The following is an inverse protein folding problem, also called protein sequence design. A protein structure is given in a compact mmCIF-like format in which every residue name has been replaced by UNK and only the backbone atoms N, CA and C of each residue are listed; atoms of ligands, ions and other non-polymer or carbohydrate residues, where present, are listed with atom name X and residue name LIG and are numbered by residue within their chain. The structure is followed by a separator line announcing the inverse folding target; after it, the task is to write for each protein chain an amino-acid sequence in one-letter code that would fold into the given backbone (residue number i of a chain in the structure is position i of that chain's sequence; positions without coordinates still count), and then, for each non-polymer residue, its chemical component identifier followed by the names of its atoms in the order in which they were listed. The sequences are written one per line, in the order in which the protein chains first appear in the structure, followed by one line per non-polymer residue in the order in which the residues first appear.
data_IF_327410335754
#
_entry.id   IF_327410335754
#
_cell.length_a   1.000
_cell.length_b   1.000
_cell.length_c   1.000
_cell.angle_alpha   90.00
_cell.angle_beta   90.00
_cell.angle_gamma   90.00
#
_symmetry.space_group_name_H-M   'P 1'
#
loop_
_entity.id
_entity.type
_entity.pdbx_description
1 polymer ?
#
# COMPACT_ATOMS: atom_id res chain seq x y z
N UNK A 1 80.77 34.73 24.44
CA UNK A 1 79.66 33.68 24.97
C UNK A 1 78.24 33.80 24.77
N UNK A 2 77.57 32.53 23.68
CA UNK A 2 77.11 32.18 22.85
C UNK A 2 75.66 31.92 23.52
N UNK A 3 74.84 32.39 22.81
CA UNK A 3 73.85 31.80 23.04
C UNK A 3 72.09 31.73 22.64
N UNK A 4 71.93 31.78 21.04
CA UNK A 4 70.32 31.38 20.61
C UNK A 4 69.65 30.65 21.14
N UNK A 5 68.35 30.90 21.75
CA UNK A 5 67.09 29.86 21.38
C UNK A 5 65.78 30.37 20.91
N UNK A 6 65.69 30.20 19.87
CA UNK A 6 64.53 30.27 18.82
C UNK A 6 63.23 29.19 19.43
N UNK A 7 61.96 30.19 19.91
CA UNK A 7 60.78 28.94 20.35
C UNK A 7 59.79 28.77 19.31
N UNK A 8 59.41 27.90 18.63
CA UNK A 8 59.00 27.51 17.25
C UNK A 8 57.67 27.39 18.03
N UNK A 9 56.25 28.39 18.00
CA UNK A 9 55.07 28.24 18.66
C UNK A 9 54.30 27.18 16.83
N UNK A 10 53.81 26.13 17.21
CA UNK A 10 52.52 25.49 16.16
C UNK A 10 51.61 26.47 15.87
N UNK A 11 51.61 26.95 14.87
CA UNK A 11 50.03 27.16 14.82
C UNK A 11 49.23 25.33 14.41
N UNK A 12 48.04 25.09 15.37
CA UNK A 12 47.25 24.04 15.24
C UNK A 12 46.05 24.58 14.07
N UNK A 13 45.77 24.77 13.31
CA UNK A 13 45.16 24.55 12.19
C UNK A 13 43.77 23.87 12.90
N UNK A 14 42.89 24.45 13.47
CA UNK A 14 41.58 24.09 13.64
C UNK A 14 40.72 23.87 12.04
N UNK A 15 40.61 22.64 11.34
CA UNK A 15 39.80 21.96 10.29
C UNK A 15 38.36 21.70 10.97
N UNK A 16 37.52 22.87 10.91
CA UNK A 16 36.35 22.86 11.19
C UNK A 16 35.42 21.82 9.95
N UNK A 17 35.24 20.21 10.24
CA UNK A 17 34.51 19.63 9.71
C UNK A 17 33.11 20.48 9.51
N UNK A 18 32.40 21.00 8.71
CA UNK A 18 30.92 21.35 8.78
C UNK A 18 30.18 20.05 8.46
N UNK A 19 29.69 19.25 9.38
CA UNK A 19 28.83 18.32 8.74
C UNK A 19 27.79 19.40 7.99
N UNK A 20 27.52 19.22 6.56
CA UNK A 20 26.41 19.36 6.24
C UNK A 20 24.89 18.46 6.18
N UNK A 21 24.27 18.43 7.06
CA UNK A 21 23.07 18.08 7.28
C UNK A 21 22.27 17.98 6.20
N UNK A 22 22.16 16.96 4.98
CA UNK A 22 21.52 17.23 3.80
C UNK A 22 20.26 16.89 4.43
N UNK A 23 19.61 17.94 4.01
CA UNK A 23 17.82 18.14 4.12
C UNK A 23 17.48 17.02 3.36
N UNK A 24 17.55 15.57 3.71
CA UNK A 24 16.37 14.42 3.48
C UNK A 24 15.39 14.92 2.67
N UNK A 25 14.94 15.28 1.53
CA UNK A 25 13.53 15.83 1.20
C UNK A 25 12.80 14.38 1.61
N UNK A 26 11.67 15.20 2.43
CA UNK A 26 10.59 14.27 3.07
C UNK A 26 9.75 13.34 1.57
N UNK A 27 9.57 12.18 1.75
CA UNK A 27 9.09 11.80 0.46
C UNK A 27 7.59 12.16 0.26
N UNK A 28 6.81 12.61 -0.88
CA UNK A 28 5.45 12.83 -0.97
C UNK A 28 4.79 11.38 -0.16
N UNK A 29 3.67 11.90 0.85
CA UNK A 29 3.08 10.39 1.19
C UNK A 29 1.72 10.50 0.94
N UNK A 30 1.39 9.70 0.66
CA UNK A 30 0.13 9.24 -0.26
C UNK A 30 -0.74 7.73 0.93
N UNK A 31 -1.31 8.49 2.41
CA UNK A 31 -1.59 7.47 2.65
C UNK A 31 -2.49 6.70 3.19
N UNK A 32 -3.64 7.24 1.90
CA UNK A 32 -5.44 6.77 2.14
C UNK A 32 -5.74 6.81 0.72
N UNK A 33 -6.91 6.09 0.04
CA UNK A 33 -7.47 6.39 -1.11
C UNK A 33 -7.83 7.63 -1.62
N UNK A 34 -7.32 7.89 -2.64
CA UNK A 34 -6.86 9.39 -2.77
C UNK A 34 -6.34 9.97 -2.16
N UNK A 35 -5.43 9.79 -1.76
CA UNK A 35 -3.99 10.75 -0.72
C UNK A 35 -4.38 11.45 0.33
N UNK A 36 -3.32 12.25 0.60
CA UNK A 36 -3.33 13.40 1.78
C UNK A 36 -4.83 13.81 1.75
N UNK A 37 -5.37 14.12 3.05
CA UNK A 37 -7.33 14.62 2.88
C UNK A 37 -7.98 14.01 2.01
N UNK A 38 -7.57 12.82 1.56
CA UNK A 38 -8.56 12.53 0.61
C UNK A 38 -8.91 12.93 -0.57
N UNK A 39 -8.28 13.98 -1.06
CA UNK A 39 -8.98 14.35 -1.94
C UNK A 39 -8.41 14.35 -3.68
N UNK A 40 -7.20 13.39 -3.75
CA UNK A 40 -6.95 12.74 -5.30
C UNK A 40 -6.13 14.14 -5.73
N UNK A 41 -5.82 14.87 -4.94
CA UNK A 41 -4.75 16.19 -5.49
C UNK A 41 -3.21 16.07 -5.45
N UNK A 42 -2.07 15.73 -5.91
CA UNK A 42 -0.60 15.53 -5.90
C UNK A 42 -0.40 17.15 -6.20
N UNK A 43 0.23 17.81 -5.31
CA UNK A 43 0.90 19.13 -5.30
C UNK A 43 2.49 18.90 -5.90
N UNK A 44 2.95 17.98 -6.51
CA UNK A 44 3.77 17.91 -6.87
C UNK A 44 3.68 18.35 -8.60
N UNK A 45 4.97 19.36 -8.49
CA UNK A 45 4.54 20.65 -10.20
C UNK A 45 5.79 19.68 -11.09
N UNK A 46 6.48 18.54 -10.82
CA UNK A 46 7.44 17.82 -11.50
C UNK A 46 7.10 16.17 -11.90
N UNK A 47 5.63 16.50 -12.63
CA UNK A 47 4.98 15.42 -12.71
C UNK A 47 5.12 14.94 -14.37
N UNK A 48 6.22 13.95 -14.80
CA UNK A 48 6.14 13.12 -16.37
C UNK A 48 4.76 13.83 -17.28
N UNK A 49 4.92 14.21 -17.67
CA UNK A 49 3.76 15.16 -18.72
C UNK A 49 3.56 13.61 -19.85
N UNK A 50 4.15 12.54 -20.42
CA UNK A 50 4.14 11.38 -20.90
C UNK A 50 4.64 10.37 -20.19
N UNK A 51 3.92 9.23 -20.28
CA UNK A 51 4.52 7.73 -19.83
C UNK A 51 3.93 6.89 -20.81
N UNK A 52 5.06 5.92 -20.85
CA UNK A 52 4.51 4.45 -21.45
C UNK A 52 4.74 3.23 -20.80
N UNK A 53 3.91 2.38 -20.70
CA UNK A 53 4.24 1.26 -19.77
C UNK A 53 4.72 -0.24 -20.77
N UNK A 54 4.60 0.01 -22.09
CA UNK A 54 4.68 -1.05 -23.16
C UNK A 54 5.83 -0.79 -23.75
N UNK A 55 6.47 0.74 -23.90
CA UNK A 55 7.47 1.20 -24.51
C UNK A 55 8.65 1.51 -23.26
N UNK A 56 8.25 1.40 -22.06
CA UNK A 56 8.91 1.69 -21.01
C UNK A 56 9.91 3.36 -20.66
N UNK A 57 9.02 3.48 -21.42
CA UNK A 57 9.31 5.47 -21.79
C UNK A 57 8.54 6.10 -20.13
N UNK A 58 9.43 6.87 -19.49
CA UNK A 58 9.22 7.50 -18.16
C UNK A 58 8.64 6.45 -17.08
N UNK A 59 8.94 5.22 -16.98
CA UNK A 59 9.06 4.06 -16.30
C UNK A 59 10.12 4.07 -15.07
N UNK A 60 10.03 4.12 -13.93
CA UNK A 60 11.52 4.06 -13.04
C UNK A 60 11.44 2.83 -13.16
N UNK A 61 10.45 1.75 -12.78
CA UNK A 61 10.36 0.30 -12.31
C UNK A 61 9.19 -0.30 -12.27
N UNK A 62 9.29 -1.50 -12.51
CA UNK A 62 7.97 -1.79 -12.23
C UNK A 62 8.03 -3.99 -11.38
N UNK A 63 6.87 -4.14 -10.99
CA UNK A 63 6.94 -4.68 -10.07
C UNK A 63 5.88 -6.16 -10.04
N UNK A 64 6.05 -7.32 -10.66
CA UNK A 64 4.92 -8.26 -10.58
C UNK A 64 3.91 -8.56 -9.22
N UNK A 65 2.64 -7.85 -9.10
CA UNK A 65 2.20 -7.85 -8.24
C UNK A 65 1.15 -9.87 -8.04
N UNK A 66 1.61 -10.40 -7.40
CA UNK A 66 0.48 -11.66 -7.00
C UNK A 66 -0.84 -11.42 -7.23
N UNK A 67 -1.62 -12.42 -7.58
CA UNK A 67 -2.97 -12.39 -7.19
C UNK A 67 -3.89 -11.24 -8.61
N UNK A 68 -4.62 -10.74 -7.55
CA UNK A 68 -5.52 -9.42 -7.98
C UNK A 68 -6.46 -8.85 -6.91
N UNK A 69 -6.31 -7.51 -7.09
CA UNK A 69 -6.43 -6.49 -5.78
C UNK A 69 -6.80 -5.31 -6.94
N UNK A 70 -8.18 -4.56 -6.41
CA UNK A 70 -8.35 -3.44 -6.80
C UNK A 70 -8.15 -2.19 -6.08
N UNK A 71 -7.74 -2.63 -4.81
CA UNK A 71 -6.44 -1.87 -4.08
C UNK A 71 -5.63 -0.75 -4.71
N UNK A 72 -5.62 0.54 -4.47
CA UNK A 72 -4.88 1.70 -4.16
C UNK A 72 -3.40 1.46 -3.66
N UNK A 73 -2.11 1.73 -4.48
CA UNK A 73 -1.06 2.06 -3.90
C UNK A 73 -1.20 3.02 -2.33
N UNK A 74 -1.18 2.88 -1.41
CA UNK A 74 -1.05 3.99 -0.40
C UNK A 74 0.53 4.44 -0.10
N UNK A 75 1.71 5.07 -0.16
CA UNK A 75 2.94 5.54 0.61
C UNK A 75 3.27 6.21 1.71
N UNK A 76 3.97 5.92 2.61
CA UNK A 76 4.52 6.51 3.66
C UNK A 76 5.87 6.69 4.11
N UNK A 77 6.22 7.48 4.23
CA UNK A 77 7.89 7.24 4.42
C UNK A 77 8.87 6.24 3.48
N UNK A 78 8.45 6.51 2.15
CA UNK A 78 9.23 5.56 1.12
C UNK A 78 8.78 4.15 1.15
N UNK A 79 7.59 3.93 1.30
CA UNK A 79 7.12 2.26 1.50
C UNK A 79 5.89 2.62 1.03
N UNK A 80 5.39 1.81 -0.08
CA UNK A 80 4.49 1.65 -1.03
C UNK A 80 3.72 0.34 0.07
N UNK A 81 2.31 0.20 0.40
CA UNK A 81 1.27 -1.02 0.49
C UNK A 81 0.28 -1.16 -0.11
N UNK A 82 0.17 -2.02 -0.69
CA UNK A 82 -1.10 -2.90 -1.11
C UNK A 82 -1.45 -3.94 -0.44
N UNK A 83 -2.90 -4.11 -0.96
CA UNK A 83 -3.40 -5.12 -0.67
C UNK A 83 -3.56 -6.05 -2.25
N UNK A 84 -3.52 -7.65 -1.87
CA UNK A 84 -4.26 -8.40 -3.22
C UNK A 84 -4.68 -9.46 -2.46
N UNK A 85 -5.63 -10.69 -3.58
CA UNK A 85 -5.92 -11.83 -2.95
C UNK A 85 -5.47 -13.07 -4.46
N UNK A 86 -4.73 -13.89 -3.88
CA UNK A 86 -3.90 -14.58 -4.77
C UNK A 86 -5.48 -16.25 -4.83
N UNK A 87 -5.93 -16.75 -5.53
CA UNK A 87 -6.77 -17.76 -5.77
C UNK A 87 -5.37 -19.44 -6.00
N UNK A 88 -5.95 -20.23 -5.58
CA UNK A 88 -5.25 -21.55 -5.95
C UNK A 88 -5.87 -22.11 -7.37
N UNK A 89 -7.15 -21.68 -7.77
CA UNK A 89 -7.79 -22.15 -9.20
C UNK A 89 -7.64 -21.25 -10.07
N UNK A 90 -8.22 -21.69 -11.13
CA UNK A 90 -8.20 -20.44 -11.84
C UNK A 90 -9.52 -19.86 -11.81
N UNK A 91 -9.53 -18.30 -12.12
CA UNK A 91 -10.29 -17.40 -11.82
C UNK A 91 -10.63 -16.97 -13.49
N UNK A 92 -11.52 -16.72 -14.10
CA UNK A 92 -12.39 -16.01 -15.28
C UNK A 92 -11.59 -15.28 -15.50
N UNK A 93 -10.72 -14.98 -17.15
CA UNK A 93 -9.71 -13.55 -17.37
C UNK A 93 -11.12 -12.00 -17.07
N UNK A 94 -10.72 -11.32 -17.20
CA UNK A 94 -11.71 -10.04 -17.15
C UNK A 94 -11.47 -9.36 -18.33
N UNK A 95 -12.67 -8.70 -18.75
CA UNK A 95 -12.79 -8.19 -20.08
C UNK A 95 -12.90 -7.05 -20.16
N UNK A 96 -12.19 -6.09 -20.50
CA UNK A 96 -12.09 -4.52 -20.35
C UNK A 96 -13.63 -4.26 -21.18
N UNK A 97 -14.37 -2.56 -21.00
CA UNK A 97 -15.89 -2.60 -21.11
C UNK A 97 -17.23 -2.68 -20.59
N UNK A 98 -18.06 -2.61 -20.92
CA UNK A 98 -19.41 -2.67 -20.41
C UNK A 98 -19.66 -3.93 -20.25
N UNK A 99 -20.46 -4.44 -19.15
CA UNK A 99 -20.52 -5.67 -18.91
C UNK A 99 -22.04 -6.09 -18.65
N UNK A 100 -22.92 -6.98 -19.33
CA UNK A 100 -23.96 -7.53 -19.30
C UNK A 100 -24.08 -9.15 -18.47
N UNK A 101 -24.62 -8.91 -17.74
CA UNK A 101 -24.22 -9.65 -16.13
C UNK A 101 -22.86 -9.82 -15.52
N UNK A 102 -22.20 -10.94 -15.02
CA UNK A 102 -21.31 -11.22 -14.35
C UNK A 102 -22.18 -11.45 -12.69
N UNK A 103 -22.93 -11.19 -12.28
CA UNK A 103 -23.20 -11.73 -11.26
C UNK A 103 -22.92 -12.81 -11.15
N UNK A 104 -22.41 -13.29 -9.28
CA UNK A 104 -22.33 -14.63 -9.34
C UNK A 104 -23.42 -14.70 -8.04
N UNK A 105 -24.03 -15.70 -8.21
CA UNK A 105 -24.92 -16.30 -7.38
C UNK A 105 -24.35 -16.95 -5.76
N UNK A 106 -23.03 -17.72 -5.99
CA UNK A 106 -22.28 -18.23 -4.69
C UNK A 106 -20.94 -17.86 -5.17
N UNK A 107 -20.72 -17.95 -3.57
CA UNK A 107 -19.13 -17.21 -3.57
C UNK A 107 -18.06 -18.67 -4.75
N UNK A 108 -16.97 -18.03 -4.89
CA UNK A 108 -15.78 -18.67 -5.57
C UNK A 108 -15.48 -20.27 -4.11
N UNK A 109 -15.59 -20.69 -5.30
CA UNK A 109 -14.80 -22.16 -3.95
C UNK A 109 -13.44 -22.50 -3.86
N UNK A 110 -11.92 -21.70 -4.83
CA UNK A 110 -11.44 -21.79 -4.65
C UNK A 110 -10.65 -20.94 -3.47
N UNK A 111 -9.40 -21.95 -2.98
CA UNK A 111 -8.53 -20.95 -1.80
C UNK A 111 -8.15 -19.81 -2.05
N UNK A 112 -8.50 -18.88 -1.05
CA UNK A 112 -8.11 -17.17 -1.52
C UNK A 112 -7.00 -17.11 -0.60
N UNK A 113 -5.93 -16.76 -0.96
CA UNK A 113 -4.66 -16.05 0.01
C UNK A 113 -4.67 -14.41 -0.07
N UNK A 114 -5.25 -14.19 1.10
CA UNK A 114 -5.39 -11.92 1.47
C UNK A 114 -3.47 -11.54 1.62
N UNK A 115 -3.16 -11.19 0.92
CA UNK A 115 -2.35 -10.68 0.82
C UNK A 115 -1.85 -9.09 1.52
N UNK A 116 -1.55 -8.36 2.51
CA UNK A 116 -0.95 -7.26 2.62
C UNK A 116 0.46 -7.02 2.28
N UNK A 117 1.45 -6.05 1.38
CA UNK A 117 2.21 -6.58 0.50
C UNK A 117 2.83 -4.93 1.16
N UNK A 118 4.24 -4.56 0.77
CA UNK A 118 4.98 -3.99 1.20
C UNK A 118 6.37 -3.80 0.46
N UNK A 119 6.11 -2.66 -0.47
CA UNK A 119 7.40 -2.66 -1.36
C UNK A 119 8.21 -0.89 -1.33
N UNK A 120 9.53 -1.18 -1.46
CA UNK A 120 10.35 0.03 -0.99
C UNK A 120 9.77 0.91 -2.50
N UNK A 121 9.80 2.04 -2.31
CA UNK A 121 8.88 3.49 -3.45
C UNK A 121 10.24 3.68 -4.37
N UNK A 122 11.50 3.65 -4.42
CA UNK A 122 12.57 3.81 -4.84
C UNK A 122 12.92 3.07 -5.79
N UNK A 123 13.05 1.02 -5.07
CA UNK A 123 13.06 0.28 -6.22
C UNK A 123 12.57 -0.58 -6.63
N UNK A 124 11.01 -0.43 -5.79
CA UNK A 124 9.91 -1.53 -6.13
C UNK A 124 10.21 -2.21 -6.07
N UNK A 125 11.15 -3.11 -5.14
CA UNK A 125 11.25 -4.42 -4.46
C UNK A 125 10.27 -4.36 -3.08
N UNK A 126 10.16 -5.83 -3.21
CA UNK A 126 9.06 -5.95 -2.03
C UNK A 126 10.41 -6.20 -1.06
N UNK A 127 9.92 -5.49 0.32
CA UNK A 127 10.09 -5.76 1.61
C UNK A 127 9.87 -6.76 2.14
N UNK A 128 8.73 -6.88 2.11
CA UNK A 128 7.85 -8.07 2.84
C UNK A 128 6.67 -8.11 1.77
N UNK A 129 5.88 -9.78 2.29
CA UNK A 129 4.95 -10.16 1.41
C UNK A 129 4.27 -10.61 2.88
N UNK A 130 2.99 -10.69 3.35
CA UNK A 130 2.00 -10.73 4.63
C UNK A 130 1.16 -11.60 4.23
N UNK A 131 1.03 -12.90 4.30
CA UNK A 131 -0.87 -13.31 4.21
C UNK A 131 -1.30 -13.63 5.57
N UNK A 132 -2.30 -12.50 5.52
CA UNK A 132 -3.34 -12.18 6.87
C UNK A 132 -4.18 -13.13 7.01
N UNK A 133 -4.46 -14.17 5.87
CA UNK A 133 -5.69 -15.11 5.44
C UNK A 133 -5.78 -16.36 4.44
N UNK A 134 -5.53 -17.24 4.79
CA UNK A 134 -6.34 -18.28 3.84
C UNK A 134 -7.71 -18.83 4.42
N UNK A 135 -8.58 -18.36 3.34
CA UNK A 135 -10.17 -18.84 3.30
C UNK A 135 -10.50 -19.04 2.08
N UNK A 136 -11.73 -19.84 2.00
CA UNK A 136 -12.18 -19.98 0.62
C UNK A 136 -13.36 -18.49 1.13
N UNK A 137 -14.20 -17.83 0.56
CA UNK A 137 -14.69 -16.53 0.15
C UNK A 137 -15.72 -16.65 0.71
N UNK A 138 -16.36 -15.88 1.40
CA UNK A 138 -17.60 -16.29 2.34
C UNK A 138 -18.93 -15.60 1.42
N UNK A 139 -18.42 -14.53 0.53
CA UNK A 139 -19.58 -13.84 -0.42
C UNK A 139 -19.34 -13.99 -1.49
N UNK A 140 -20.35 -14.12 -2.58
CA UNK A 140 -19.92 -13.81 -3.80
C UNK A 140 -19.26 -12.31 -4.06
N UNK A 141 -19.10 -12.13 -4.93
CA UNK A 141 -18.52 -10.74 -6.00
C UNK A 141 -18.92 -11.37 -7.32
N UNK A 142 -18.94 -9.50 -7.85
CA UNK A 142 -19.09 -9.67 -9.22
C UNK A 142 -17.91 -9.71 -9.92
N UNK A 143 -17.90 -10.44 -11.16
CA UNK A 143 -16.64 -10.53 -11.98
C UNK A 143 -15.50 -9.27 -12.37
N UNK A 144 -16.09 -8.24 -12.02
CA UNK A 144 -15.55 -6.91 -11.74
C UNK A 144 -15.26 -6.83 -10.74
N UNK A 145 -15.08 -7.68 -9.66
CA UNK A 145 -14.80 -6.95 -8.05
C UNK A 145 -13.88 -7.81 -8.41
N UNK A 146 -13.25 -7.92 -6.70
CA UNK A 146 -11.92 -8.76 -6.03
C UNK A 146 -12.25 -8.48 -4.84
N UNK A 147 -11.49 -9.39 -4.53
CA UNK A 147 -11.40 -9.94 -2.99
C UNK A 147 -10.71 -9.22 -2.25
N UNK A 148 -9.48 -8.36 -2.28
CA UNK A 148 -8.89 -7.40 -2.35
C UNK A 148 -9.22 -6.00 -2.96
N UNK A 149 -10.54 -5.53 -2.99
CA UNK A 149 -11.16 -3.77 -3.71
C UNK A 149 -10.43 -2.35 -2.90
N UNK A 150 -10.35 -2.99 -1.68
CA UNK A 150 -10.62 -1.60 -0.68
C UNK A 150 -8.86 -1.26 -0.21
N UNK A 151 -8.86 0.07 -0.42
CA UNK A 151 -7.22 0.45 -0.22
C UNK A 151 -6.88 0.33 1.04
N UNK A 152 -5.91 0.21 1.29
CA UNK A 152 -5.28 -0.14 2.78
C UNK A 152 -4.93 1.31 3.55
N UNK A 153 -4.96 1.34 4.98
CA UNK A 153 -4.77 3.32 5.43
C UNK A 153 -3.47 3.05 6.21
N UNK A 154 -2.80 4.00 6.53
CA UNK A 154 -1.68 3.92 6.85
C UNK A 154 -0.80 5.37 7.91
N UNK A 155 -1.00 5.04 8.83
CA UNK A 155 -0.24 6.63 9.91
C UNK A 155 1.50 6.59 10.05
N UNK A 156 1.70 5.56 9.23
CA UNK A 156 3.06 5.69 8.95
C UNK A 156 4.01 4.71 9.64
N UNK A 157 3.20 4.65 10.89
CA UNK A 157 3.40 3.65 11.87
C UNK A 157 3.29 1.93 11.87
N UNK A 158 1.90 2.07 11.44
CA UNK A 158 1.03 0.67 11.04
C UNK A 158 0.13 1.38 9.90
N UNK A 159 -0.12 -0.53 9.10
CA UNK A 159 -1.24 -0.19 7.83
C UNK A 159 -2.13 -1.45 8.37
N UNK A 160 -3.45 -0.41 8.06
CA UNK A 160 -4.62 -0.95 8.11
C UNK A 160 -5.57 -0.96 6.89
N UNK A 161 -5.41 -2.79 6.96
CA UNK A 161 -5.77 -3.87 5.74
C UNK A 161 -7.53 -4.47 5.78
N UNK A 162 -8.06 -3.84 5.04
CA UNK A 162 -9.46 -4.56 5.22
C UNK A 162 -9.81 -5.40 3.74
N UNK A 163 -10.65 -6.41 4.14
CA UNK A 163 -10.76 -7.53 2.94
C UNK A 163 -12.50 -7.37 3.34
N UNK A 164 -13.41 -6.52 3.61
CA UNK A 164 -14.79 -7.02 3.49
C UNK A 164 -14.76 -7.71 5.05
N UNK A 165 -15.77 -8.71 4.73
CA UNK A 165 -16.04 -9.91 5.90
C UNK A 165 -15.19 -10.86 6.01
N UNK A 166 -13.78 -11.28 4.91
CA UNK A 166 -12.57 -11.73 5.30
C UNK A 166 -11.87 -11.36 6.45
N UNK A 167 -12.03 -9.84 7.04
CA UNK A 167 -11.55 -8.99 8.25
C UNK A 167 -10.63 -7.60 7.75
N UNK A 168 -10.74 -7.26 8.50
CA UNK A 168 -9.68 -5.81 9.09
C UNK A 168 -8.08 -6.00 9.76
N UNK A 169 -7.29 -6.06 9.17
CA UNK A 169 -5.80 -6.14 10.07
C UNK A 169 -4.93 -5.26 10.48
N UNK A 170 -4.54 -5.11 11.22
CA UNK A 170 -3.58 -3.88 11.73
C UNK A 170 -2.34 -4.30 11.62
N UNK A 171 -1.30 -4.24 10.78
CA UNK A 171 0.43 -4.52 10.43
C UNK A 171 1.14 -3.24 10.89
N UNK A 172 2.35 -4.00 12.08
CA UNK A 172 3.24 -2.83 11.85
C UNK A 172 4.24 -2.53 10.60
N UNK A 173 5.10 -1.82 10.19
CA UNK A 173 6.34 -1.41 9.22
C UNK A 173 6.87 -2.71 8.56
N UNK A 174 7.23 -4.10 9.86
CA UNK A 174 7.78 -5.59 9.64
C UNK A 174 6.96 -5.82 8.59
N UNK A 175 5.43 -5.89 8.78
CA UNK A 175 4.11 -6.89 8.24
C UNK A 175 3.66 -7.84 9.62
N UNK A 176 4.38 -7.56 10.34
CA UNK A 176 3.61 -8.53 11.64
C UNK A 176 2.53 -7.95 12.25
N UNK A 177 1.12 -8.51 11.71
CA UNK A 177 0.02 -8.67 12.51
C UNK A 177 0.08 -8.15 14.23
N UNK A 178 -0.72 -6.98 14.24
CA UNK A 178 -0.84 -6.38 15.90
C UNK A 178 -2.35 -7.27 16.57
N UNK A 179 -2.92 -6.80 15.85
CA UNK A 179 -4.33 -7.47 16.17
C UNK A 179 -5.27 -7.68 14.32
N UNK A 180 -6.33 -8.26 14.51
CA UNK A 180 -7.17 -8.99 13.73
C UNK A 180 -8.91 -8.65 14.05
N UNK A 181 -9.88 -7.97 13.15
CA UNK A 181 -10.81 -8.37 13.60
C UNK A 181 -11.68 -9.02 12.46
N UNK A 182 -12.52 -9.85 12.16
CA UNK A 182 -13.59 -9.97 11.75
C UNK A 182 -14.84 -9.78 11.63
N UNK A 183 -15.64 -9.75 10.38
CA UNK A 183 -16.77 -9.23 10.45
C UNK A 183 -17.77 -10.17 9.91
N UNK A 184 -18.97 -10.23 10.13
CA UNK A 184 -20.12 -11.32 9.96
C UNK A 184 -20.70 -11.36 8.39
N UNK A 185 -20.31 -12.35 7.25
CA UNK A 185 -20.77 -11.97 6.29
C UNK A 185 -21.81 -11.77 6.39
N UNK A 186 -22.34 -10.13 5.04
CA UNK A 186 -23.66 -10.49 5.13
C UNK A 186 -23.72 -10.05 3.59
N UNK A 187 -25.17 -10.68 2.83
CA UNK A 187 -25.56 -9.78 1.78
C UNK A 187 -25.27 -8.61 0.98
N UNK A 188 -24.76 -8.55 0.08
CA UNK A 188 -24.17 -7.21 -0.70
C UNK A 188 -24.85 -7.30 -1.88
N UNK A 189 -25.65 -6.17 -1.96
CA UNK A 189 -26.62 -5.84 -3.25
C UNK A 189 -26.05 -6.67 -4.59
N UNK A 190 -26.87 -7.34 -4.90
CA UNK A 190 -26.67 -8.11 -6.32
C UNK A 190 -25.43 -9.19 -5.84
N UNK A 191 -25.25 -9.51 -4.92
CA UNK A 191 -23.71 -10.04 -4.80
C UNK A 191 -22.34 -9.58 -5.20
N UNK A 192 -22.11 -8.08 -5.55
CA UNK A 192 -21.29 -7.54 -6.22
C UNK A 192 -19.70 -7.49 -5.21
N UNK A 193 -20.05 -7.73 -4.06
CA UNK A 193 -19.04 -7.33 -2.94
C UNK A 193 -18.61 -5.73 -2.61
N UNK A 194 -18.06 -6.21 -1.80
CA UNK A 194 -17.27 -4.36 -0.76
C UNK A 194 -16.35 -4.23 -1.64
N UNK A 195 -16.19 -2.80 -1.37
CA UNK A 195 -15.13 -2.34 -2.02
C UNK A 195 -15.33 -1.07 -0.97
N UNK A 196 -15.47 -0.85 -0.24
CA UNK A 196 -15.42 0.69 0.48
C UNK A 196 -14.12 0.67 1.49
N UNK A 197 -12.82 1.48 1.51
CA UNK A 197 -12.05 1.50 1.91
C UNK A 197 -12.03 2.41 3.29
N UNK A 198 -10.92 1.47 4.59
CA UNK A 198 -10.83 2.13 5.26
C UNK A 198 -10.19 3.61 5.62
N UNK A 199 -11.07 4.25 6.38
CA UNK A 199 -10.42 5.78 6.48
C UNK A 199 -9.70 5.65 8.10
N UNK A 200 -8.49 6.43 8.47
CA UNK A 200 -8.23 6.63 9.56
C UNK A 200 -8.66 8.46 10.03
N UNK A 201 -9.19 8.98 11.19
CA UNK A 201 -9.38 10.27 11.79
C UNK A 201 -8.76 10.15 12.90
N UNK A 202 -7.56 10.66 12.88
CA UNK A 202 -6.94 10.62 14.44
C UNK A 202 -6.79 9.31 15.30
N UNK A 203 -7.19 8.98 16.22
CA UNK A 203 -7.38 7.03 16.67
C UNK A 203 -8.29 6.79 16.30
N UNK A 204 -9.13 6.74 15.26
CA UNK A 204 -10.24 6.49 15.00
C UNK A 204 -10.07 5.60 13.58
N UNK A 205 -10.46 4.76 13.44
CA UNK A 205 -10.42 3.76 12.09
C UNK A 205 -11.74 3.41 11.65
N UNK A 206 -12.35 4.23 10.97
CA UNK A 206 -13.49 4.27 10.53
C UNK A 206 -13.68 3.85 9.01
N UNK A 207 -14.94 2.58 9.06
CA UNK A 207 -15.27 1.54 7.75
C UNK A 207 -16.68 1.62 7.78
N UNK A 208 -17.03 1.83 6.32
CA UNK A 208 -18.54 2.34 5.69
C UNK A 208 -18.92 0.86 5.25
N UNK A 209 -19.65 0.24 5.21
CA UNK A 209 -20.50 -1.19 4.93
C UNK A 209 -21.84 -0.91 5.02
N UNK A 210 -21.99 -0.86 3.41
CA UNK A 210 -23.30 -0.64 3.09
C UNK A 210 -24.36 -1.57 2.45
N UNK A 211 -24.00 -2.78 3.32
CA UNK A 211 -24.26 -4.57 3.06
C UNK A 211 -26.41 -4.39 3.53
N UNK A 212 -26.48 -5.47 3.05
CA UNK A 212 -28.29 -6.19 3.54
C UNK A 212 -28.23 -6.47 5.15
N UNK A 213 -28.16 -5.75 5.95
CA UNK A 213 -28.21 -6.35 7.55
C UNK A 213 -29.77 -6.39 7.85
#
# INVERSE_FOLDING_TARGET
MFSFNHTRGMLLARAALGLSLGQVAAAENWPTFRGDGARGISENKNLPLEWDAKQNKNIEWKTAVPGLGWSNPVVHSGRIYLTSAVSDGEIEPRKPGLYFGGDRKEPIKHMHHFLVLCLDLKSGEYLWQKEVLASRPLTPIHIKNSYAAETPVTDGERVYAYFGSHGLYCLDKTGKVLWKKMFKPYEMRNGWGTGASPILDGDQLIIVNDNME
#
